data_IF_658755122856
#
_entry.id   IF_658755122856
#
_cell.length_a   1.000
_cell.length_b   1.000
_cell.length_c   1.000
_cell.angle_alpha   90.00
_cell.angle_beta   90.00
_cell.angle_gamma   90.00
#
_symmetry.space_group_name_H-M   'P 1'
#
loop_
_entity.id
_entity.type
_entity.pdbx_description
1 polymer ?
#
# COMPACT_ATOMS: atom_id res chain seq x y z
N UNK A 1 40.90 -29.29 21.09
CA UNK A 1 39.97 -29.92 21.38
C UNK A 1 39.31 -28.97 20.09
N UNK A 2 38.87 -29.47 19.06
CA UNK A 2 38.21 -28.48 18.29
C UNK A 2 36.98 -28.15 18.55
N UNK A 3 36.11 -27.21 18.89
CA UNK A 3 34.54 -27.09 18.87
C UNK A 3 34.44 -26.78 17.78
N UNK A 4 33.73 -27.80 17.38
CA UNK A 4 32.37 -27.84 16.23
C UNK A 4 31.02 -27.79 16.70
N UNK A 5 30.98 -25.92 15.91
CA UNK A 5 29.38 -25.34 16.22
C UNK A 5 29.05 -25.81 15.40
N UNK A 6 27.55 -26.74 15.56
CA UNK A 6 26.78 -27.49 14.93
C UNK A 6 25.81 -26.28 14.23
N UNK A 7 26.01 -26.64 12.77
CA UNK A 7 25.38 -25.44 12.15
C UNK A 7 23.33 -26.00 12.27
N UNK A 8 23.23 -25.90 13.02
CA UNK A 8 22.07 -25.99 13.74
C UNK A 8 21.00 -25.29 13.17
N UNK A 9 20.10 -25.55 12.10
CA UNK A 9 18.89 -24.93 11.20
C UNK A 9 19.07 -23.17 10.44
N UNK A 10 19.54 -23.70 9.49
CA UNK A 10 18.77 -22.71 8.37
C UNK A 10 17.45 -22.29 8.65
N UNK A 11 17.30 -21.07 8.79
CA UNK A 11 15.90 -20.58 8.97
C UNK A 11 15.09 -20.01 7.01
N UNK A 12 14.33 -21.07 6.59
CA UNK A 12 14.39 -20.75 5.25
C UNK A 12 12.53 -19.22 5.27
N UNK A 13 12.85 -18.16 4.96
CA UNK A 13 12.20 -17.15 4.80
C UNK A 13 11.15 -17.55 3.24
N UNK A 14 9.86 -17.35 3.21
CA UNK A 14 9.13 -17.25 1.98
C UNK A 14 9.02 -15.87 1.27
N UNK A 15 9.78 -15.63 0.69
CA UNK A 15 10.34 -14.33 -0.05
C UNK A 15 8.99 -14.47 -1.39
N UNK A 16 8.25 -15.75 -1.49
CA UNK A 16 7.44 -15.60 -2.91
C UNK A 16 6.67 -13.98 -2.85
N UNK A 17 6.16 -13.30 -3.87
CA UNK A 17 5.78 -12.45 -3.82
C UNK A 17 3.69 -13.02 -3.97
N UNK A 18 2.96 -12.68 -3.14
CA UNK A 18 1.30 -12.81 -3.12
C UNK A 18 0.90 -11.79 -3.33
N UNK A 19 0.07 -11.53 -4.48
CA UNK A 19 -0.20 -12.43 -5.82
C UNK A 19 1.84 -12.63 -6.21
N UNK A 20 2.01 -13.97 -7.09
CA UNK A 20 2.55 -14.16 -7.58
C UNK A 20 2.66 -13.23 -9.00
N UNK A 21 1.61 -12.93 -9.30
CA UNK A 21 2.10 -12.22 -10.83
C UNK A 21 2.64 -10.63 -10.56
N UNK A 22 3.22 -10.15 -11.88
CA UNK A 22 4.13 -8.87 -11.63
C UNK A 22 2.51 -7.62 -12.05
N UNK A 23 3.16 -6.57 -11.14
CA UNK A 23 2.27 -5.29 -11.70
C UNK A 23 1.98 -5.02 -12.94
N UNK A 24 2.45 -5.49 -14.15
CA UNK A 24 2.61 -5.49 -15.78
C UNK A 24 0.96 -6.40 -15.98
N UNK A 25 1.41 -7.68 -15.85
CA UNK A 25 0.64 -8.83 -15.69
C UNK A 25 -0.75 -8.29 -15.17
N UNK A 26 -0.78 -8.07 -14.01
CA UNK A 26 -1.78 -7.67 -13.55
C UNK A 26 -2.67 -5.96 -14.12
N UNK A 27 -2.24 -5.55 -14.69
CA UNK A 27 -2.11 -4.22 -15.60
C UNK A 27 -3.17 -5.06 -16.92
N UNK A 28 -1.88 -5.60 -17.23
CA UNK A 28 -2.70 -6.20 -18.76
C UNK A 28 -3.81 -7.05 -18.44
N UNK A 29 -3.99 -7.94 -17.39
CA UNK A 29 -5.17 -8.59 -17.06
C UNK A 29 -6.70 -7.73 -17.20
N UNK A 30 -6.35 -6.64 -16.33
CA UNK A 30 -7.13 -5.66 -16.13
C UNK A 30 -7.46 -5.01 -17.31
N UNK A 31 -6.62 -4.34 -18.19
CA UNK A 31 -7.11 -3.98 -19.65
C UNK A 31 -7.92 -4.96 -20.60
N UNK A 32 -7.55 -5.76 -20.41
CA UNK A 32 -8.25 -7.29 -21.34
C UNK A 32 -9.73 -7.54 -20.41
N UNK A 33 -9.92 -7.40 -19.19
CA UNK A 33 -11.05 -7.16 -18.55
C UNK A 33 -12.15 -6.22 -19.00
N UNK A 34 -11.49 -5.09 -19.01
CA UNK A 34 -12.40 -3.87 -19.17
C UNK A 34 -12.48 -3.91 -20.89
N UNK A 35 -11.90 -4.12 -21.72
CA UNK A 35 -12.28 -3.95 -22.87
C UNK A 35 -12.61 -4.94 -23.64
N UNK A 36 -13.10 -6.20 -22.49
CA UNK A 36 -13.90 -7.28 -23.26
C UNK A 36 -15.50 -6.91 -22.45
N UNK A 37 -15.46 -6.81 -21.31
CA UNK A 37 -16.72 -5.54 -20.99
C UNK A 37 -16.96 -4.39 -22.38
N UNK A 38 -16.34 -3.53 -22.28
CA UNK A 38 -17.15 -2.67 -23.27
C UNK A 38 -17.26 -3.30 -24.84
N UNK A 39 -16.74 -4.40 -25.06
CA UNK A 39 -17.04 -5.08 -26.04
C UNK A 39 -18.24 -5.98 -26.21
N UNK A 40 -19.04 -6.14 -24.77
CA UNK A 40 -20.05 -7.18 -24.48
C UNK A 40 -19.75 -8.63 -24.89
N UNK A 41 -18.23 -8.76 -24.54
CA UNK A 41 -17.92 -10.43 -24.33
C UNK A 41 -17.47 -10.92 -23.42
N UNK A 42 -17.10 -9.88 -22.17
CA UNK A 42 -17.44 -10.45 -21.03
C UNK A 42 -18.14 -11.21 -19.84
N UNK A 43 -17.42 -11.77 -19.00
CA UNK A 43 -18.27 -12.45 -17.95
C UNK A 43 -19.29 -10.74 -17.47
N UNK A 44 -21.10 -11.35 -17.67
CA UNK A 44 -21.61 -10.44 -16.92
C UNK A 44 -21.81 -9.94 -15.59
N UNK A 45 -21.54 -10.71 -14.76
CA UNK A 45 -21.27 -10.56 -13.38
C UNK A 45 -20.08 -9.80 -13.02
N UNK A 46 -18.40 -10.29 -13.76
CA UNK A 46 -17.49 -9.65 -13.10
C UNK A 46 -17.80 -8.06 -13.99
N UNK A 47 -18.28 -7.86 -15.39
CA UNK A 47 -18.55 -6.49 -16.14
C UNK A 47 -19.64 -5.66 -14.73
N UNK A 48 -20.24 -6.60 -14.07
CA UNK A 48 -21.29 -5.62 -13.05
C UNK A 48 -20.46 -4.77 -12.08
N UNK A 49 -19.64 -5.87 -11.32
CA UNK A 49 -18.71 -5.50 -10.18
C UNK A 49 -17.54 -4.63 -11.02
N UNK A 50 -17.17 -4.79 -11.73
CA UNK A 50 -16.19 -3.28 -12.20
C UNK A 50 -16.85 -2.09 -12.42
N UNK A 51 -17.78 -2.29 -13.07
CA UNK A 51 -19.47 -0.86 -13.17
C UNK A 51 -19.07 -0.08 -11.90
N UNK A 52 -19.76 -1.23 -10.79
CA UNK A 52 -19.83 -0.76 -9.27
C UNK A 52 -18.22 0.14 -9.17
N UNK A 53 -17.51 -0.98 -9.14
CA UNK A 53 -15.97 -0.45 -8.80
C UNK A 53 -15.93 0.94 -9.17
N UNK A 54 -15.83 1.11 -10.32
CA UNK A 54 -16.10 2.50 -11.14
C UNK A 54 -16.50 3.88 -10.87
N UNK A 55 -18.21 3.25 -10.11
CA UNK A 55 -18.92 4.45 -10.29
C UNK A 55 -18.08 4.75 -8.24
N UNK A 56 -18.15 3.88 -7.38
CA UNK A 56 -17.39 4.23 -6.06
C UNK A 56 -16.02 4.97 -6.03
N UNK A 57 -15.54 4.80 -7.36
CA UNK A 57 -13.88 5.34 -7.12
C UNK A 57 -14.36 7.18 -7.53
N UNK A 58 -15.79 7.43 -8.64
CA UNK A 58 -16.11 8.37 -8.58
C UNK A 58 -16.64 9.13 -7.71
N UNK A 59 -17.12 8.28 -6.64
CA UNK A 59 -17.79 9.22 -5.56
C UNK A 59 -16.90 9.63 -4.57
N UNK A 60 -15.50 8.65 -4.72
CA UNK A 60 -14.55 8.84 -4.04
C UNK A 60 -14.09 9.95 -4.21
N UNK A 61 -13.65 10.32 -5.89
CA UNK A 61 -12.54 11.28 -6.05
C UNK A 61 -13.36 12.86 -6.52
N UNK A 62 -15.02 12.79 -5.95
CA UNK A 62 -15.88 13.85 -6.11
C UNK A 62 -15.60 14.19 -4.12
N UNK A 63 -15.74 12.97 -3.72
CA UNK A 63 -15.63 13.35 -1.86
C UNK A 63 -13.99 13.79 -1.59
N UNK A 64 -13.51 13.55 -2.34
CA UNK A 64 -11.67 14.09 -2.14
C UNK A 64 -11.90 15.57 -2.30
N UNK A 65 -11.99 15.80 -3.59
CA UNK A 65 -12.37 17.10 -4.26
C UNK A 65 -13.00 17.91 -3.49
N UNK A 66 -14.34 17.88 -2.88
CA UNK A 66 -15.14 18.35 -1.98
C UNK A 66 -14.59 18.79 -0.52
N UNK A 67 -13.55 17.59 -0.24
CA UNK A 67 -13.05 17.27 1.09
C UNK A 67 -12.61 19.09 1.61
N UNK A 68 -13.17 19.39 2.71
CA UNK A 68 -12.36 20.70 2.95
C UNK A 68 -10.70 20.72 3.32
N UNK A 69 -10.29 20.98 3.12
CA UNK A 69 -8.60 20.22 3.53
C UNK A 69 -8.66 20.90 5.09
N UNK A 70 -7.15 19.54 5.22
CA UNK A 70 -7.27 19.68 7.05
C UNK A 70 -6.95 20.83 7.29
N UNK A 71 -7.81 21.43 8.16
CA UNK A 71 -6.90 22.92 8.96
C UNK A 71 -5.53 22.59 9.76
N UNK A 72 -4.50 23.26 9.05
CA UNK A 72 -3.17 22.38 9.34
C UNK A 72 -3.04 23.05 11.17
N UNK A 73 -2.76 21.83 12.00
CA UNK A 73 -2.86 21.62 13.51
C UNK A 73 -1.84 23.22 13.88
N UNK A 74 -2.09 24.02 14.44
CA UNK A 74 -1.20 25.54 15.17
C UNK A 74 0.52 24.86 15.33
N UNK A 75 0.65 25.32 14.62
CA UNK A 75 1.95 24.85 15.56
C UNK A 75 2.42 25.83 16.14
N UNK A 76 2.74 25.22 17.50
CA UNK A 76 3.15 25.49 18.42
C UNK A 76 4.05 26.97 18.60
N UNK A 77 3.98 28.31 18.69
CA UNK A 77 5.21 29.10 18.73
C UNK A 77 6.45 29.20 19.79
N UNK A 78 5.53 28.58 21.01
CA UNK A 78 6.93 28.37 21.56
C UNK A 78 8.00 27.38 21.78
N UNK A 79 9.27 28.09 21.60
CA UNK A 79 10.32 27.05 21.21
C UNK A 79 10.78 26.84 22.15
N UNK A 80 10.58 26.50 23.58
CA UNK A 80 10.61 26.28 24.57
C UNK A 80 10.29 25.10 25.34
N UNK A 81 8.94 24.42 24.75
CA UNK A 81 7.75 23.88 25.18
C UNK A 81 8.10 22.33 24.78
N UNK A 82 9.37 22.43 23.93
CA UNK A 82 9.71 20.82 23.48
C UNK A 82 10.11 20.38 24.62
N UNK A 83 9.62 19.45 25.67
CA UNK A 83 10.44 18.22 26.02
C UNK A 83 11.85 17.76 25.48
N UNK A 84 12.72 17.56 26.44
CA UNK A 84 14.49 17.54 25.48
C UNK A 84 13.83 15.98 24.89
N UNK A 85 14.15 15.92 23.07
CA UNK A 85 15.62 15.24 23.16
C UNK A 85 16.61 14.61 23.81
N UNK A 86 16.74 13.34 24.14
CA UNK A 86 17.86 12.98 24.63
C UNK A 86 18.57 12.59 23.05
N UNK A 87 20.03 13.33 23.24
CA UNK A 87 21.02 12.92 22.15
C UNK A 87 21.29 11.93 23.05
N UNK A 88 21.99 10.82 21.85
CA UNK A 88 22.93 10.00 22.24
C UNK A 88 24.14 9.91 22.76
N UNK A 89 24.94 10.26 23.28
CA UNK A 89 26.17 10.19 23.59
C UNK A 89 27.06 11.17 24.84
N UNK A 90 27.39 10.42 25.53
CA UNK A 90 28.62 11.33 26.52
C UNK A 90 28.77 10.18 27.67
N UNK A 91 29.54 9.13 26.90
CA UNK A 91 30.59 8.34 28.25
C UNK A 91 32.02 9.47 28.65
N UNK A 92 31.98 9.13 29.68
CA UNK A 92 33.14 10.00 30.66
C UNK A 92 33.02 11.28 31.08
#
# INVERSE_FOLDING_TARGET
MIATVSAGHAFQLDVSPKPPQTIEEERRLRFAQHRDCAAAKGDASLCAMLEQQARQQLVDAVRRDTSPAATPRPVDTNPLSGRGIPLPGGHQ
#
